data_IF_413889092165
#
_entry.id   IF_413889092165
#
_cell.length_a   1.000
_cell.length_b   1.000
_cell.length_c   1.000
_cell.angle_alpha   90.00
_cell.angle_beta   90.00
_cell.angle_gamma   90.00
#
_symmetry.space_group_name_H-M   'P 1'
#
loop_
_entity.id
_entity.type
_entity.pdbx_description
1 polymer ?
#
# COMPACT_ATOMS: atom_id res chain seq x y z
N UNK A 1 24.36 -9.73 45.00
CA UNK A 1 23.95 -8.61 44.94
C UNK A 1 22.22 -8.54 44.67
N UNK A 2 21.14 -8.65 44.98
CA UNK A 2 20.13 -9.00 45.45
C UNK A 2 19.00 -8.69 44.08
N UNK A 3 18.49 -10.06 43.84
CA UNK A 3 17.55 -10.05 43.02
C UNK A 3 16.34 -9.17 43.36
N UNK A 4 15.57 -8.34 42.28
CA UNK A 4 14.17 -7.92 42.99
C UNK A 4 13.15 -8.05 41.76
N UNK A 5 11.90 -9.54 41.85
CA UNK A 5 11.26 -9.60 40.89
C UNK A 5 9.82 -8.91 41.54
N UNK A 6 9.43 -8.21 40.81
CA UNK A 6 8.07 -7.19 40.75
C UNK A 6 7.02 -8.21 41.07
N UNK A 7 6.19 -8.10 41.71
CA UNK A 7 4.78 -8.89 41.94
C UNK A 7 3.73 -8.24 41.89
N UNK A 8 2.74 -8.38 40.81
CA UNK A 8 1.48 -7.65 40.94
C UNK A 8 0.68 -8.49 41.62
N UNK A 9 -0.34 -7.25 42.44
CA UNK A 9 -2.00 -7.43 43.29
C UNK A 9 -2.74 -8.48 42.49
N UNK A 10 -3.08 -9.01 43.18
CA UNK A 10 -4.69 -9.87 42.86
C UNK A 10 -5.84 -8.93 42.49
N UNK A 11 -6.43 -8.87 41.71
CA UNK A 11 -8.08 -8.16 41.95
C UNK A 11 -9.40 -9.15 42.21
N UNK A 12 -9.54 -8.73 43.56
CA UNK A 12 -11.18 -9.27 44.37
C UNK A 12 -12.13 -9.55 43.19
N UNK A 13 -12.60 -9.92 43.34
CA UNK A 13 -14.30 -9.78 42.28
C UNK A 13 -15.39 -9.43 43.25
N UNK A 14 -16.28 -8.69 42.82
CA UNK A 14 -17.95 -8.54 43.71
C UNK A 14 -19.12 -9.06 43.25
N UNK A 15 -19.68 -9.55 43.99
CA UNK A 15 -20.81 -10.52 44.19
C UNK A 15 -22.05 -10.07 42.86
N UNK A 16 -22.67 -11.07 42.43
CA UNK A 16 -23.73 -11.13 41.51
C UNK A 16 -25.30 -10.96 42.51
N UNK A 17 -26.11 -9.62 42.01
CA UNK A 17 -27.09 -9.31 42.31
C UNK A 17 -28.44 -9.40 41.58
N UNK A 18 -29.04 -10.36 41.56
CA UNK A 18 -30.25 -10.83 40.62
C UNK A 18 -31.33 -9.67 40.21
N UNK A 19 -31.61 -9.88 38.81
CA UNK A 19 -32.69 -9.37 38.20
C UNK A 19 -33.15 -9.51 37.16
N UNK A 20 -34.60 -10.44 37.14
CA UNK A 20 -35.43 -10.70 35.73
C UNK A 20 -36.23 -9.66 34.86
N UNK A 21 -36.03 -9.38 34.07
CA UNK A 21 -36.71 -8.33 33.67
C UNK A 21 -37.52 -9.15 32.35
N UNK A 22 -38.58 -8.92 32.05
CA UNK A 22 -39.57 -9.51 30.81
C UNK A 22 -39.36 -8.87 29.52
N UNK A 23 -38.92 -9.60 28.26
CA UNK A 23 -39.09 -9.11 26.76
C UNK A 23 -40.22 -9.00 26.64
N UNK A 24 -41.11 -7.96 25.80
CA UNK A 24 -42.29 -7.68 25.22
C UNK A 24 -41.86 -7.16 23.75
N UNK A 25 -42.05 -7.90 23.02
CA UNK A 25 -41.53 -7.52 21.62
C UNK A 25 -42.85 -6.53 21.22
N UNK A 26 -42.02 -5.36 20.43
CA UNK A 26 -43.10 -4.64 19.10
C UNK A 26 -41.79 -4.68 17.99
N UNK A 27 -42.71 -5.06 17.16
CA UNK A 27 -42.24 -4.69 16.00
C UNK A 27 -42.75 -3.25 15.23
N UNK A 28 -41.69 -2.95 14.39
CA UNK A 28 -41.86 -1.95 13.03
C UNK A 28 -40.72 -1.34 12.40
N UNK A 29 -40.51 -2.18 10.94
CA UNK A 29 -41.09 -1.33 9.74
C UNK A 29 -40.46 -0.05 9.28
N UNK A 30 -39.46 -0.34 8.08
CA UNK A 30 -38.40 0.60 7.30
C UNK A 30 -38.79 1.38 6.68
N UNK A 31 -38.14 2.70 6.35
CA UNK A 31 -39.06 3.82 5.30
C UNK A 31 -37.61 3.75 3.90
N UNK A 32 -38.89 4.16 2.91
CA UNK A 32 -38.03 4.00 2.04
C UNK A 32 -37.08 5.36 1.96
N UNK A 33 -36.15 5.26 0.02
CA UNK A 33 -35.23 5.82 -0.43
C UNK A 33 -35.62 6.71 -0.86
N UNK A 34 -35.64 8.26 -0.92
CA UNK A 34 -35.36 9.04 -2.11
C UNK A 34 -34.30 9.73 -2.98
N UNK A 35 -34.87 9.62 -4.47
CA UNK A 35 -33.78 9.73 -5.77
C UNK A 35 -33.15 11.05 -5.31
N UNK A 36 -32.05 11.48 -5.82
CA UNK A 36 -31.50 12.67 -6.57
C UNK A 36 -31.99 13.26 -7.40
N UNK A 37 -32.85 14.50 -8.05
CA UNK A 37 -32.36 15.41 -9.34
C UNK A 37 -31.09 16.20 -9.14
N UNK A 38 -30.85 16.07 -10.35
CA UNK A 38 -29.58 17.55 -10.64
C UNK A 38 -30.49 18.19 -11.51
N UNK A 39 -29.82 19.10 -11.17
CA UNK A 39 -30.20 20.52 -12.09
C UNK A 39 -28.88 21.29 -12.13
N UNK A 40 -28.44 21.33 -13.55
CA UNK A 40 -27.30 22.67 -13.81
C UNK A 40 -27.91 23.44 -14.52
N UNK A 41 -27.24 24.61 -14.22
CA UNK A 41 -27.71 26.01 -15.15
C UNK A 41 -26.12 26.49 -15.40
N UNK A 42 -26.33 27.49 -16.47
CA UNK A 42 -24.98 27.96 -17.09
C UNK A 42 -25.03 29.66 -16.39
N UNK A 43 -23.68 29.60 -16.78
CA UNK A 43 -23.07 31.49 -16.23
C UNK A 43 -23.11 32.20 -17.33
N UNK A 44 -23.76 33.29 -16.92
CA UNK A 44 -23.72 34.67 -17.89
C UNK A 44 -23.32 35.58 -16.82
N UNK A 45 -22.42 36.56 -17.14
CA UNK A 45 -21.61 37.62 -16.72
C UNK A 45 -22.22 38.97 -16.76
N UNK A 46 -22.51 39.90 -16.05
CA UNK A 46 -22.41 41.30 -15.98
C UNK A 46 -22.56 42.15 -14.75
N UNK A 47 -21.60 43.09 -15.13
CA UNK A 47 -21.05 43.87 -13.74
C UNK A 47 -21.90 45.29 -13.89
N UNK A 48 -21.91 45.51 -12.64
CA UNK A 48 -21.91 47.21 -12.26
C UNK A 48 -22.19 47.35 -10.92
N UNK A 49 -21.74 47.99 -10.04
CA UNK A 49 -22.25 49.51 -8.74
C UNK A 49 -22.64 48.73 -7.93
N UNK A 50 -21.87 49.57 -7.17
CA UNK A 50 -21.71 49.64 -5.28
C UNK A 50 -23.08 50.47 -5.17
N UNK A 51 -23.70 49.43 -4.51
CA UNK A 51 -24.67 49.81 -3.09
C UNK A 51 -24.69 49.03 -2.30
N UNK A 52 -25.04 49.33 -1.10
CA UNK A 52 -24.90 48.36 0.22
C UNK A 52 -26.14 48.34 0.51
N UNK A 53 -26.72 47.48 -0.14
CA UNK A 53 -28.21 47.38 1.08
C UNK A 53 -28.35 47.08 2.66
N UNK A 54 -29.38 47.88 3.27
CA UNK A 54 -29.34 47.25 4.43
C UNK A 54 -29.65 46.08 4.42
N UNK A 55 -29.19 45.09 5.42
CA UNK A 55 -29.29 43.92 5.99
C UNK A 55 -29.90 43.10 6.16
N UNK A 56 -30.97 42.89 5.16
CA UNK A 56 -32.58 41.71 5.81
C UNK A 56 -31.55 41.11 6.94
N UNK A 57 -33.01 40.98 8.07
CA UNK A 57 -33.26 40.17 9.21
C UNK A 57 -32.94 38.41 8.33
N UNK A 58 -32.19 37.43 9.58
CA UNK A 58 -32.05 36.31 9.03
C UNK A 58 -32.96 35.40 10.05
N UNK A 59 -33.86 34.80 8.93
CA UNK A 59 -34.80 34.11 9.79
C UNK A 59 -34.42 32.67 9.47
N UNK A 60 -34.60 31.90 10.32
CA UNK A 60 -34.06 30.86 11.21
C UNK A 60 -34.76 29.33 10.52
N UNK A 61 -33.71 28.20 10.20
CA UNK A 61 -34.18 27.16 10.42
C UNK A 61 -33.91 26.79 12.33
N UNK A 62 -35.14 25.94 12.76
CA UNK A 62 -34.60 25.60 13.89
C UNK A 62 -33.46 24.82 14.60
N UNK A 63 -33.03 25.42 15.29
CA UNK A 63 -31.63 24.58 15.85
C UNK A 63 -31.94 23.09 16.66
N UNK A 64 -30.82 22.42 16.79
CA UNK A 64 -30.57 21.12 16.80
C UNK A 64 -29.75 20.43 18.21
N UNK A 65 -30.67 19.93 18.82
CA UNK A 65 -29.52 19.56 19.90
C UNK A 65 -29.10 18.28 19.73
N UNK A 66 -27.79 17.88 20.08
CA UNK A 66 -27.01 16.18 20.31
C UNK A 66 -26.54 16.42 21.50
N UNK A 67 -26.81 15.48 22.01
CA UNK A 67 -25.98 15.30 23.27
C UNK A 67 -24.84 14.07 22.35
N UNK A 68 -23.59 14.07 22.88
CA UNK A 68 -22.68 13.06 22.69
C UNK A 68 -21.99 12.37 23.86
N UNK A 69 -22.86 11.16 23.65
CA UNK A 69 -22.25 10.07 25.23
C UNK A 69 -22.87 9.18 24.76
N UNK A 70 -22.08 7.78 24.28
CA UNK A 70 -22.19 6.28 23.78
C UNK A 70 -22.70 5.67 25.53
N UNK A 71 -23.74 4.79 25.67
CA UNK A 71 -24.13 3.76 26.68
C UNK A 71 -22.97 2.94 26.16
N UNK A 72 -22.15 2.14 26.98
CA UNK A 72 -21.03 1.33 27.21
C UNK A 72 -21.85 -0.07 27.27
N UNK A 73 -22.11 -0.91 26.72
CA UNK A 73 -23.35 -2.06 26.89
C UNK A 73 -23.84 -2.58 25.81
N UNK A 74 -22.66 -4.15 25.41
CA UNK A 74 -23.07 -4.36 24.24
C UNK A 74 -21.58 -5.74 24.33
N UNK A 75 -21.93 -6.95 25.34
CA UNK A 75 -21.44 -8.04 25.15
C UNK A 75 -21.49 -8.82 23.76
N UNK A 76 -20.90 -9.77 23.78
CA UNK A 76 -20.73 -10.59 22.64
C UNK A 76 -21.33 -11.85 22.61
N UNK A 77 -22.33 -11.81 21.54
CA UNK A 77 -23.59 -13.26 21.34
C UNK A 77 -22.66 -14.63 21.18
N UNK A 78 -22.35 -15.46 21.59
CA UNK A 78 -21.66 -16.29 20.90
C UNK A 78 -22.80 -17.94 20.22
N UNK A 79 -22.08 -18.42 19.07
CA UNK A 79 -22.21 -19.57 18.29
C UNK A 79 -23.89 -20.05 18.53
N UNK A 80 -24.23 -20.32 17.19
CA UNK A 80 -24.80 -21.88 16.95
C UNK A 80 -24.75 -22.02 15.36
N UNK A 81 -24.19 -23.02 14.75
CA UNK A 81 -24.35 -23.34 13.26
C UNK A 81 -24.91 -24.04 12.85
N UNK A 82 -24.82 -24.79 11.64
CA UNK A 82 -25.44 -25.65 10.92
C UNK A 82 -26.01 -25.18 9.75
N UNK A 83 -25.67 -25.45 8.65
CA UNK A 83 -26.25 -24.89 6.87
C UNK A 83 -25.50 -25.20 5.90
N UNK A 84 -25.12 -26.68 6.29
CA UNK A 84 -24.86 -27.46 4.46
C UNK A 84 -25.79 -26.66 3.20
N UNK A 85 -24.84 -26.29 1.87
CA UNK A 85 -25.30 -25.51 0.94
C UNK A 85 -24.41 -26.40 -0.18
N UNK A 86 -24.94 -27.12 -0.63
CA UNK A 86 -24.54 -28.33 -1.99
C UNK A 86 -23.87 -26.75 -2.97
N UNK A 87 -23.22 -26.90 -3.87
CA UNK A 87 -22.67 -26.31 -4.63
C UNK A 87 -22.85 -27.41 -5.84
N UNK A 88 -24.08 -27.36 -6.98
CA UNK A 88 -23.69 -27.90 -8.10
C UNK A 88 -22.49 -27.90 -9.17
N UNK A 89 -22.35 -28.81 -9.73
CA UNK A 89 -20.92 -29.09 -10.98
C UNK A 89 -21.41 -28.03 -11.97
N UNK A 90 -20.77 -26.97 -12.89
CA UNK A 90 -21.11 -27.20 -14.30
C UNK A 90 -20.89 -28.67 -15.09
N UNK A 91 -21.75 -29.10 -15.34
CA UNK A 91 -21.55 -30.17 -16.97
C UNK A 91 -20.82 -29.92 -17.86
N UNK A 92 -20.40 -31.05 -18.07
CA UNK A 92 -19.52 -31.42 -19.46
C UNK A 92 -20.46 -30.93 -20.56
N UNK A 93 -20.05 -30.45 -21.30
CA UNK A 93 -20.07 -29.68 -23.15
C UNK A 93 -18.97 -30.28 -23.78
N UNK A 94 -19.82 -31.56 -24.03
CA UNK A 94 -18.72 -31.84 -25.92
C UNK A 94 -18.59 -30.76 -26.64
N UNK A 95 -17.29 -31.04 -27.10
CA UNK A 95 -17.30 -30.56 -28.76
C UNK A 95 -16.25 -31.50 -29.73
N UNK A 96 -16.81 -31.49 -30.54
CA UNK A 96 -16.06 -33.03 -31.47
C UNK A 96 -15.13 -33.07 -32.07
N UNK A 97 -14.35 -34.03 -31.74
CA UNK A 97 -13.21 -34.51 -32.48
C UNK A 97 -13.85 -34.09 -34.15
N UNK A 98 -12.33 -33.43 -34.99
CA UNK A 98 -12.58 -33.89 -36.40
C UNK A 98 -10.99 -34.70 -37.15
N UNK A 99 -11.35 -35.98 -36.61
CA UNK A 99 -9.71 -36.35 -37.68
C UNK A 99 -10.82 -36.29 -39.00
N UNK A 100 -9.29 -36.11 -39.58
CA UNK A 100 -9.19 -36.46 -41.02
C UNK A 100 -8.26 -35.27 -41.54
N UNK A 101 -6.86 -36.13 -42.67
CA UNK A 101 -6.54 -36.86 -42.36
C UNK A 101 -4.91 -36.68 -43.94
N UNK A 102 -4.24 -37.72 -43.74
CA UNK A 102 -3.07 -37.37 -44.17
C UNK A 102 -2.79 -36.80 -45.65
N UNK A 103 -2.22 -35.94 -45.99
CA UNK A 103 -1.36 -35.91 -47.50
C UNK A 103 -0.01 -35.92 -47.22
N UNK A 104 1.23 -37.06 -47.29
CA UNK A 104 2.20 -36.72 -47.90
C UNK A 104 2.17 -35.93 -49.28
N UNK A 105 3.20 -34.85 -49.30
CA UNK A 105 4.10 -34.47 -50.49
C UNK A 105 5.59 -34.16 -50.06
N UNK A 106 5.95 -35.28 -50.71
CA UNK A 106 7.49 -34.95 -51.10
C UNK A 106 7.84 -33.71 -51.80
N UNK A 107 8.83 -33.40 -51.75
CA UNK A 107 9.62 -32.55 -52.19
C UNK A 107 11.06 -32.03 -52.03
N UNK A 108 11.95 -32.94 -52.62
CA UNK A 108 13.56 -32.28 -52.65
C UNK A 108 13.75 -31.56 -52.08
N UNK A 109 15.09 -31.99 -51.17
CA UNK A 109 16.17 -31.34 -50.54
C UNK A 109 17.50 -30.77 -51.68
N UNK A 110 17.03 -29.43 -51.66
CA UNK A 110 17.82 -28.60 -52.54
C UNK A 110 18.76 -28.06 -51.36
N UNK A 111 19.87 -28.19 -50.80
CA UNK A 111 21.02 -27.72 -49.80
C UNK A 111 21.61 -26.15 -50.67
N UNK A 112 20.28 -25.03 -50.43
CA UNK A 112 21.54 -24.02 -50.51
C UNK A 112 21.58 -23.22 -49.52
N UNK A 113 23.29 -23.44 -49.11
CA UNK A 113 23.71 -22.99 -48.05
C UNK A 113 23.54 -21.42 -47.61
N UNK A 114 22.76 -21.62 -46.30
CA UNK A 114 22.19 -19.76 -46.04
C UNK A 114 23.39 -19.00 -45.56
N UNK A 115 23.69 -17.91 -46.20
CA UNK A 115 24.53 -17.31 -46.22
C UNK A 115 25.11 -16.42 -44.60
N UNK A 116 23.92 -17.22 -43.76
CA UNK A 116 24.12 -16.09 -42.21
C UNK A 116 25.10 -16.96 -41.57
N UNK A 117 26.26 -16.69 -41.61
CA UNK A 117 27.40 -16.42 -40.73
C UNK A 117 26.50 -16.71 -39.00
N UNK A 118 27.03 -17.39 -38.03
CA UNK A 118 26.30 -17.72 -37.03
C UNK A 118 25.78 -16.63 -36.01
N UNK A 119 24.54 -15.61 -36.39
CA UNK A 119 24.20 -14.50 -35.64
C UNK A 119 24.36 -15.42 -33.95
N UNK A 120 25.37 -14.63 -32.95
CA UNK A 120 25.51 -14.66 -31.89
C UNK A 120 24.61 -14.12 -31.61
N UNK A 121 23.76 -14.82 -30.33
CA UNK A 121 23.26 -14.37 -29.34
C UNK A 121 23.19 -14.34 -27.93
N UNK A 122 22.22 -13.57 -27.32
CA UNK A 122 22.70 -13.34 -26.19
C UNK A 122 21.35 -13.92 -25.22
N UNK A 123 21.58 -14.36 -24.01
CA UNK A 123 20.10 -14.47 -23.49
C UNK A 123 20.05 -13.48 -22.20
N UNK A 124 18.86 -12.91 -21.48
CA UNK A 124 18.48 -12.28 -20.80
C UNK A 124 17.15 -12.76 -20.00
N UNK A 125 17.73 -12.36 -18.96
CA UNK A 125 16.72 -13.09 -17.68
C UNK A 125 15.87 -12.19 -16.49
N UNK A 126 14.63 -11.83 -16.51
CA UNK A 126 14.17 -11.70 -15.82
C UNK A 126 13.56 -12.15 -14.72
N UNK A 127 12.75 -10.86 -13.99
CA UNK A 127 11.87 -12.10 -13.12
C UNK A 127 10.51 -12.45 -13.49
N UNK A 128 10.00 -11.49 -13.95
CA UNK A 128 8.53 -11.59 -14.60
C UNK A 128 8.31 -11.87 -16.09
N UNK A 129 7.04 -13.12 -16.80
CA UNK A 129 6.69 -12.85 -17.94
C UNK A 129 6.66 -12.14 -18.97
N UNK A 130 5.70 -11.13 -17.83
CA UNK A 130 4.84 -9.70 -19.02
C UNK A 130 6.46 -8.58 -18.75
N UNK A 131 7.78 -8.62 -18.26
CA UNK A 131 8.79 -8.26 -18.23
C UNK A 131 9.18 -8.97 -19.47
N UNK A 132 9.48 -9.82 -19.33
CA UNK A 132 10.21 -10.44 -20.43
C UNK A 132 9.65 -10.56 -22.01
N UNK A 133 8.05 -10.36 -22.14
CA UNK A 133 7.63 -10.01 -23.54
C UNK A 133 7.72 -8.97 -23.85
N UNK A 134 7.60 -7.51 -22.66
CA UNK A 134 7.83 -6.22 -23.31
C UNK A 134 9.32 -6.01 -23.37
N UNK A 135 10.14 -6.36 -22.99
CA UNK A 135 11.52 -6.81 -22.93
C UNK A 135 12.05 -7.08 -24.58
N UNK A 136 11.58 -8.33 -24.55
CA UNK A 136 11.51 -9.11 -25.91
C UNK A 136 11.11 -8.29 -27.30
N UNK A 137 10.20 -7.31 -27.49
CA UNK A 137 9.52 -6.48 -28.87
C UNK A 137 10.89 -5.33 -28.46
N UNK A 138 11.41 -4.76 -27.44
CA UNK A 138 12.30 -4.08 -27.62
C UNK A 138 13.81 -4.36 -28.54
N UNK A 139 14.21 -5.81 -28.21
CA UNK A 139 15.59 -6.18 -28.72
C UNK A 139 15.44 -7.19 -29.63
N UNK A 140 14.09 -7.55 -29.76
CA UNK A 140 14.44 -7.86 -31.69
C UNK A 140 14.63 -9.80 -31.25
N UNK A 141 15.28 -10.03 -32.26
CA UNK A 141 15.45 -11.58 -32.53
C UNK A 141 16.96 -11.36 -32.34
N UNK A 142 18.03 -10.75 -31.90
CA UNK A 142 19.38 -11.15 -31.53
C UNK A 142 19.44 -11.25 -29.65
N UNK A 143 18.24 -11.29 -28.86
CA UNK A 143 18.02 -11.94 -27.56
C UNK A 143 17.44 -12.96 -27.69
N UNK A 144 17.63 -13.71 -26.68
CA UNK A 144 16.26 -14.60 -26.29
C UNK A 144 15.89 -13.87 -24.43
N UNK A 145 14.90 -13.27 -24.52
CA UNK A 145 14.23 -13.12 -22.97
C UNK A 145 13.92 -13.93 -22.26
N UNK A 146 13.76 -14.28 -20.89
CA UNK A 146 13.29 -15.40 -20.43
C UNK A 146 13.13 -15.01 -19.15
N UNK A 147 11.98 -15.92 -17.96
CA UNK A 147 11.88 -15.47 -16.85
C UNK A 147 11.92 -16.48 -15.86
N UNK A 148 12.71 -15.78 -15.09
CA UNK A 148 12.60 -17.13 -13.63
C UNK A 148 11.56 -17.33 -13.04
N UNK A 149 10.93 -16.52 -12.86
CA UNK A 149 9.81 -16.57 -11.68
C UNK A 149 9.76 -16.40 -10.43
N UNK A 150 10.98 -15.32 -10.18
CA UNK A 150 10.91 -15.04 -8.93
C UNK A 150 12.12 -15.29 -8.14
N UNK A 151 12.39 -15.77 -7.02
CA UNK A 151 13.68 -16.68 -6.36
C UNK A 151 13.59 -18.11 -6.63
N UNK A 152 14.89 -18.15 -7.40
CA UNK A 152 15.17 -19.55 -8.09
C UNK A 152 15.65 -20.70 -7.22
N UNK A 153 16.39 -19.75 -6.00
CA UNK A 153 17.08 -20.69 -4.52
C UNK A 153 16.55 -20.08 -3.26
N UNK A 154 16.10 -20.09 -2.57
CA UNK A 154 16.06 -20.08 -0.63
C UNK A 154 16.64 -20.76 0.30
N UNK A 155 16.42 -20.26 1.47
CA UNK A 155 17.12 -21.38 2.62
C UNK A 155 16.20 -22.73 2.53
N UNK A 156 16.88 -23.78 2.77
CA UNK A 156 16.18 -24.90 2.84
C UNK A 156 15.21 -25.26 3.81
N UNK A 157 14.11 -25.46 3.16
CA UNK A 157 12.87 -25.66 3.35
C UNK A 157 12.28 -27.19 3.63
N UNK A 158 11.20 -27.46 4.81
CA UNK A 158 10.62 -28.94 4.35
C UNK A 158 11.18 -29.96 5.85
N UNK A 159 11.04 -31.23 5.59
CA UNK A 159 11.57 -32.29 6.25
C UNK A 159 13.06 -32.50 6.76
N UNK A 160 13.89 -32.26 6.02
CA UNK A 160 15.55 -32.77 5.52
C UNK A 160 15.95 -32.06 6.96
N UNK A 161 17.41 -32.57 6.75
CA UNK A 161 18.13 -31.74 7.86
C UNK A 161 18.45 -30.51 8.27
N UNK A 162 19.15 -30.09 6.80
CA UNK A 162 19.11 -28.35 6.46
C UNK A 162 18.21 -27.75 6.72
N UNK A 163 16.81 -28.11 6.70
CA UNK A 163 15.41 -27.09 6.99
C UNK A 163 15.05 -27.57 8.68
N UNK A 164 15.64 -28.30 9.06
CA UNK A 164 15.91 -28.27 10.58
C UNK A 164 16.81 -27.03 11.43
N UNK A 165 17.74 -26.32 10.75
CA UNK A 165 18.53 -25.69 11.65
C UNK A 165 18.16 -24.17 11.19
N UNK A 166 18.00 -23.48 12.71
CA UNK A 166 17.57 -22.60 12.58
C UNK A 166 18.60 -21.36 12.03
N UNK A 167 19.86 -21.73 12.23
CA UNK A 167 21.44 -21.00 11.70
C UNK A 167 22.38 -22.00 11.21
N UNK A 168 23.21 -21.32 10.62
CA UNK A 168 24.36 -22.43 10.20
C UNK A 168 25.58 -21.59 11.19
N UNK A 169 26.89 -22.22 11.15
CA UNK A 169 27.95 -21.92 11.91
C UNK A 169 28.41 -21.37 10.82
N UNK A 170 29.50 -19.82 11.14
CA UNK A 170 30.42 -19.00 10.80
C UNK A 170 31.14 -18.70 10.82
N UNK A 171 32.69 -18.53 11.04
CA UNK A 171 33.58 -17.93 11.62
C UNK A 171 33.40 -16.21 12.02
N UNK A 172 33.93 -16.23 12.89
CA UNK A 172 33.95 -14.16 13.52
C UNK A 172 34.19 -13.21 11.93
N UNK A 173 33.39 -12.62 11.92
CA UNK A 173 32.85 -11.32 10.61
C UNK A 173 32.70 -12.16 9.87
N UNK A 174 32.16 -13.05 9.38
CA UNK A 174 31.59 -13.50 7.88
C UNK A 174 30.34 -14.30 8.37
N UNK A 175 29.42 -14.14 7.28
CA UNK A 175 28.22 -14.54 7.56
C UNK A 175 28.02 -16.16 7.49
N UNK A 176 26.78 -16.63 7.68
CA UNK A 176 26.89 -18.24 7.58
C UNK A 176 26.86 -18.54 5.98
N UNK A 177 26.65 -19.64 5.22
CA UNK A 177 26.86 -20.07 4.52
C UNK A 177 26.32 -21.52 4.12
N UNK A 178 24.90 -21.47 4.33
CA UNK A 178 23.88 -22.75 4.28
C UNK A 178 23.91 -23.04 2.75
N UNK A 179 23.45 -24.37 2.73
CA UNK A 179 23.23 -25.03 1.50
C UNK A 179 21.64 -24.01 1.22
N UNK A 180 21.87 -23.89 -0.43
CA UNK A 180 20.39 -23.13 -1.29
C UNK A 180 20.05 -24.32 -1.92
N UNK A 181 18.38 -24.50 -1.66
CA UNK A 181 17.69 -25.08 -1.97
C UNK A 181 17.05 -24.16 -2.55
N UNK A 182 16.31 -25.18 -4.28
CA UNK A 182 15.69 -24.77 -5.16
C UNK A 182 13.88 -24.81 -4.60
N UNK A 183 13.13 -23.33 -5.02
CA UNK A 183 11.78 -23.15 -4.61
C UNK A 183 11.43 -23.89 -5.81
N UNK A 184 10.07 -24.05 -5.12
CA UNK A 184 8.82 -24.48 -6.06
C UNK A 184 8.93 -24.21 -7.30
N UNK A 185 8.77 -25.50 -8.85
CA UNK A 185 8.83 -25.38 -10.17
C UNK A 185 10.35 -24.43 -10.31
N UNK A 186 10.95 -23.83 -9.41
CA UNK A 186 12.41 -22.88 -9.84
C UNK A 186 13.31 -24.01 -11.02
N UNK A 187 13.62 -25.01 -10.23
CA UNK A 187 14.68 -26.00 -11.04
C UNK A 187 14.01 -26.20 -11.60
N UNK A 188 13.27 -26.89 -12.94
CA UNK A 188 12.65 -27.30 -14.07
C UNK A 188 12.57 -25.68 -14.64
N UNK A 189 12.33 -24.64 -14.46
CA UNK A 189 12.37 -23.41 -15.44
C UNK A 189 13.96 -23.17 -15.53
N UNK A 190 14.87 -22.86 -14.46
CA UNK A 190 16.18 -22.68 -15.07
C UNK A 190 17.02 -23.86 -15.28
N UNK A 191 16.67 -24.96 -15.05
CA UNK A 191 17.35 -26.15 -16.20
C UNK A 191 16.57 -26.18 -17.57
N UNK A 192 15.25 -25.05 -18.13
CA UNK A 192 14.85 -25.12 -19.13
C UNK A 192 15.67 -23.94 -20.13
N UNK A 193 15.84 -23.02 -19.33
CA UNK A 193 16.68 -21.74 -19.61
C UNK A 193 18.34 -22.51 -20.12
N UNK A 194 18.99 -23.20 -19.07
CA UNK A 194 20.16 -23.90 -19.21
C UNK A 194 20.06 -24.62 -20.30
N UNK A 195 19.03 -25.10 -20.78
CA UNK A 195 19.20 -26.21 -21.77
C UNK A 195 19.13 -25.40 -23.56
N UNK A 196 18.30 -23.80 -23.32
CA UNK A 196 18.12 -23.14 -24.23
C UNK A 196 19.04 -22.50 -24.74
N UNK A 197 19.96 -22.21 -23.35
CA UNK A 197 21.56 -21.02 -23.65
C UNK A 197 22.65 -21.92 -24.36
N UNK A 198 22.46 -23.33 -23.47
CA UNK A 198 23.69 -24.07 -24.50
C UNK A 198 23.14 -24.75 -25.79
N UNK A 199 21.72 -24.93 -26.66
CA UNK A 199 21.55 -25.19 -27.82
C UNK A 199 21.37 -23.93 -28.56
N UNK A 200 21.36 -22.90 -27.60
CA UNK A 200 21.54 -21.44 -28.84
C UNK A 200 22.55 -20.79 -29.07
N UNK A 201 24.02 -21.58 -28.03
CA UNK A 201 25.29 -20.97 -28.06
C UNK A 201 25.36 -19.90 -27.88
N UNK A 202 24.97 -19.07 -26.47
CA UNK A 202 24.35 -17.98 -26.23
C UNK A 202 26.28 -17.70 -25.66
N UNK A 203 26.65 -16.50 -26.40
CA UNK A 203 27.89 -15.62 -25.25
C UNK A 203 27.74 -15.03 -24.67
N UNK A 204 26.74 -14.34 -23.86
CA UNK A 204 26.71 -13.82 -23.08
C UNK A 204 25.42 -13.67 -22.18
N UNK A 205 25.09 -13.99 -20.86
CA UNK A 205 23.88 -14.31 -20.10
C UNK A 205 23.63 -12.45 -19.12
N UNK A 206 22.85 -12.02 -19.53
CA UNK A 206 22.52 -10.45 -18.95
C UNK A 206 21.37 -11.13 -17.84
N UNK A 207 21.72 -10.39 -16.84
CA UNK A 207 20.62 -10.83 -15.61
C UNK A 207 19.85 -8.97 -15.28
N UNK A 208 18.52 -8.95 -15.74
CA UNK A 208 17.33 -7.92 -15.29
C UNK A 208 16.52 -7.82 -14.15
N UNK A 209 16.82 -8.77 -13.18
CA UNK A 209 16.17 -8.54 -12.06
C UNK A 209 15.75 -6.66 -11.29
N UNK A 210 14.59 -6.99 -10.50
CA UNK A 210 14.63 -5.31 -10.15
C UNK A 210 16.13 -4.72 -9.18
N UNK A 211 15.87 -3.79 -9.25
CA UNK A 211 16.91 -2.54 -8.79
C UNK A 211 16.97 -2.70 -7.12
N UNK A 212 16.41 -3.57 -6.41
CA UNK A 212 16.21 -3.80 -4.71
C UNK A 212 17.05 -4.95 -4.59
N UNK A 213 17.57 -5.03 -2.95
CA UNK A 213 18.47 -6.17 -2.67
C UNK A 213 18.12 -7.38 -3.08
N UNK A 214 16.15 -7.60 -3.46
CA UNK A 214 15.53 -9.17 -3.67
C UNK A 214 16.19 -9.61 -5.08
N UNK A 215 16.00 -8.64 -5.73
CA UNK A 215 16.35 -8.63 -7.53
C UNK A 215 18.07 -9.01 -7.49
N UNK A 216 18.83 -8.29 -6.33
CA UNK A 216 20.03 -8.68 -6.04
C UNK A 216 20.71 -9.98 -5.97
N UNK A 217 19.89 -10.81 -4.43
CA UNK A 217 19.87 -11.88 -4.43
C UNK A 217 19.48 -12.65 -5.29
N UNK A 218 18.87 -12.77 -6.04
CA UNK A 218 17.93 -13.52 -7.80
C UNK A 218 19.33 -13.65 -8.63
N UNK A 219 19.74 -12.18 -8.30
CA UNK A 219 20.85 -12.00 -9.92
C UNK A 219 22.24 -13.23 -9.44
N UNK A 220 22.61 -13.06 -8.09
CA UNK A 220 23.53 -13.67 -7.37
C UNK A 220 23.24 -15.34 -7.53
N UNK A 221 21.97 -15.59 -7.27
CA UNK A 221 21.93 -17.12 -7.30
C UNK A 221 21.96 -17.22 -8.70
N UNK A 222 21.19 -16.89 -9.59
CA UNK A 222 21.42 -16.73 -11.07
C UNK A 222 22.59 -17.03 -11.89
N UNK A 223 23.56 -16.24 -11.55
CA UNK A 223 25.44 -16.22 -11.87
C UNK A 223 26.01 -17.41 -11.12
N UNK A 224 25.82 -17.60 -9.72
CA UNK A 224 26.03 -19.45 -9.83
C UNK A 224 26.28 -20.63 -10.11
N UNK A 225 24.21 -20.25 -10.78
CA UNK A 225 23.74 -21.47 -11.61
C UNK A 225 24.63 -21.17 -12.73
N UNK A 226 24.94 -20.26 -13.28
CA UNK A 226 24.39 -19.96 -14.87
C UNK A 226 26.17 -19.90 -15.26
N UNK A 227 26.98 -19.14 -14.42
CA UNK A 227 28.62 -18.62 -14.71
C UNK A 227 29.34 -19.70 -15.50
N UNK A 228 28.68 -21.12 -15.41
CA UNK A 228 29.32 -22.56 -16.50
C UNK A 228 28.53 -22.74 -17.96
N UNK A 229 27.85 -21.79 -18.36
CA UNK A 229 27.51 -21.92 -19.25
C UNK A 229 28.01 -20.46 -20.25
N UNK A 230 28.48 -19.36 -19.87
CA UNK A 230 28.65 -18.36 -20.96
C UNK A 230 28.73 -17.01 -19.25
N UNK A 231 29.69 -15.87 -19.90
CA UNK A 231 29.71 -14.88 -19.00
C UNK A 231 28.58 -14.34 -18.53
N UNK A 232 28.07 -13.75 -17.50
CA UNK A 232 27.24 -13.19 -16.64
C UNK A 232 27.14 -11.82 -16.66
N UNK A 233 26.21 -11.08 -16.42
CA UNK A 233 26.61 -9.73 -16.58
C UNK A 233 25.12 -9.32 -15.60
N UNK A 234 25.18 -8.24 -14.61
CA UNK A 234 24.39 -7.20 -14.34
C UNK A 234 23.87 -6.29 -15.13
N UNK A 235 22.39 -6.09 -15.27
CA UNK A 235 21.87 -4.75 -15.91
C UNK A 235 20.47 -4.22 -15.03
N UNK A 236 20.81 -2.57 -15.04
CA UNK A 236 20.12 -2.54 -14.17
C UNK A 236 19.28 -1.00 -14.99
N UNK A 237 17.76 -0.67 -14.40
CA UNK A 237 16.83 0.10 -15.14
C UNK A 237 15.65 0.56 -14.08
N UNK A 238 15.44 1.72 -13.83
CA UNK A 238 14.48 1.59 -12.98
C UNK A 238 12.81 2.31 -13.72
N UNK A 239 13.65 1.47 -15.01
CA UNK A 239 11.55 1.92 -15.84
C UNK A 239 11.99 0.91 -17.26
N UNK A 240 11.09 0.37 -17.66
CA UNK A 240 10.35 -0.56 -18.57
C UNK A 240 10.49 0.15 -19.82
N UNK A 241 11.81 1.15 -20.37
CA UNK A 241 11.74 1.86 -21.69
C UNK A 241 12.65 1.35 -22.69
N UNK A 242 12.13 1.01 -23.98
CA UNK A 242 13.32 0.72 -25.24
C UNK A 242 14.64 1.17 -24.66
N UNK A 243 14.85 2.54 -24.63
CA UNK A 243 16.26 3.43 -24.34
C UNK A 243 16.93 3.45 -23.35
N UNK A 244 16.02 3.01 -21.65
CA UNK A 244 16.62 2.49 -21.05
C UNK A 244 17.00 1.23 -20.50
N UNK A 245 16.92 0.33 -21.57
CA UNK A 245 17.75 -1.10 -21.35
C UNK A 245 18.11 -1.74 -22.63
N UNK A 246 17.82 -0.55 -23.56
CA UNK A 246 19.73 -0.45 -24.72
C UNK A 246 20.51 0.20 -23.74
N UNK A 247 20.25 1.25 -23.00
CA UNK A 247 21.26 1.91 -22.20
C UNK A 247 22.32 1.23 -21.76
N UNK A 248 20.60 0.86 -20.13
CA UNK A 248 21.66 -0.53 -19.41
C UNK A 248 22.50 -1.56 -20.12
N UNK A 249 22.26 -2.28 -21.00
CA UNK A 249 22.95 -3.24 -21.99
C UNK A 249 24.56 -2.75 -22.49
N UNK A 250 24.44 -1.39 -22.57
CA UNK A 250 25.86 -0.66 -23.06
C UNK A 250 26.24 -0.50 -21.84
N UNK A 251 26.22 -0.83 -20.39
CA UNK A 251 26.65 -0.88 -19.26
C UNK A 251 26.79 -1.61 -18.31
N UNK A 252 26.69 -2.95 -19.21
CA UNK A 252 26.88 -4.12 -17.86
C UNK A 252 27.44 -3.82 -16.50
N UNK A 253 27.22 -4.14 -15.70
CA UNK A 253 27.70 -3.49 -14.02
C UNK A 253 27.69 -5.38 -13.23
N UNK A 254 28.55 -5.26 -12.36
CA UNK A 254 28.75 -6.67 -11.77
C UNK A 254 27.32 -6.98 -10.44
N UNK A 255 27.22 -7.95 -9.84
CA UNK A 255 26.08 -8.24 -8.72
C UNK A 255 27.08 -7.22 -7.82
N UNK A 256 25.81 -6.59 -7.09
CA UNK A 256 26.32 -5.95 -5.94
C UNK A 256 26.56 -6.85 -4.45
N UNK A 257 27.59 -7.38 -4.12
CA UNK A 257 27.54 -8.59 -2.82
C UNK A 257 27.06 -7.69 -1.48
N UNK A 258 27.62 -6.37 -1.52
CA UNK A 258 26.85 -5.42 -0.11
C UNK A 258 25.01 -5.54 -0.22
N UNK A 259 24.51 -5.28 -1.17
CA UNK A 259 22.53 -5.73 -1.39
C UNK A 259 22.66 -7.03 -1.04
N UNK A 260 23.43 -8.05 -1.85
CA UNK A 260 23.22 -9.60 -1.57
C UNK A 260 23.53 -9.91 -0.16
N UNK A 261 24.53 -9.83 0.26
CA UNK A 261 24.34 -9.89 1.96
C UNK A 261 23.28 -9.22 2.82
N UNK A 262 22.78 -7.57 2.75
CA UNK A 262 21.65 -7.01 3.05
C UNK A 262 20.82 -8.11 3.24
N UNK A 263 19.78 -9.07 1.54
CA UNK A 263 19.18 -9.62 1.44
C UNK A 263 19.37 -11.17 2.36
N UNK A 264 20.79 -11.79 2.31
CA UNK A 264 21.15 -12.54 3.48
C UNK A 264 20.68 -12.65 4.43
N UNK A 265 21.54 -11.23 5.11
CA UNK A 265 21.22 -11.06 6.64
C UNK A 265 19.18 -10.59 6.85
N UNK A 266 18.80 -10.22 5.67
CA UNK A 266 17.35 -10.34 6.19
C UNK A 266 16.61 -11.57 6.43
N UNK A 267 17.05 -12.69 5.58
CA UNK A 267 16.94 -13.80 5.38
C UNK A 267 17.09 -15.05 6.95
N UNK A 268 18.03 -14.34 7.32
CA UNK A 268 18.64 -15.44 8.26
C UNK A 268 18.29 -15.05 9.52
N UNK A 269 17.46 -13.48 9.56
CA UNK A 269 17.10 -13.16 10.98
C UNK A 269 15.46 -13.91 10.52
N UNK A 270 14.90 -13.56 9.62
CA UNK A 270 13.46 -13.36 9.44
C UNK A 270 13.36 -15.40 10.25
N UNK A 271 14.10 -16.18 9.36
CA UNK A 271 14.39 -17.50 9.63
C UNK A 271 14.60 -17.83 11.00
N UNK A 272 16.03 -16.94 11.25
CA UNK A 272 16.07 -17.26 12.67
C UNK A 272 15.05 -17.35 14.14
N UNK A 273 14.52 -15.96 13.77
CA UNK A 273 13.22 -15.16 14.87
C UNK A 273 11.63 -16.34 14.76
N UNK A 274 11.71 -16.44 13.65
CA UNK A 274 10.62 -17.84 12.59
C UNK A 274 10.42 -19.20 13.49
N UNK A 275 12.29 -19.62 13.34
CA UNK A 275 12.41 -20.83 14.11
C UNK A 275 12.03 -20.88 15.30
N UNK A 276 12.90 -20.03 16.33
CA UNK A 276 12.85 -19.92 17.55
C UNK A 276 11.64 -19.87 18.27
N UNK A 277 10.51 -18.56 17.86
CA UNK A 277 9.33 -18.43 17.80
C UNK A 277 8.25 -19.70 17.85
N UNK A 278 8.99 -20.36 16.97
CA UNK A 278 7.30 -21.66 16.57
C UNK A 278 6.88 -22.44 17.62
N UNK A 279 8.10 -22.81 18.36
CA UNK A 279 7.09 -23.44 19.62
C UNK A 279 6.20 -22.84 20.55
N UNK A 280 6.40 -21.27 20.74
CA UNK A 280 5.92 -20.23 21.67
C UNK A 280 4.67 -20.35 20.77
N UNK A 281 4.41 -19.77 19.19
CA UNK A 281 3.54 -19.44 18.56
C UNK A 281 2.31 -20.83 18.60
N UNK A 282 3.22 -22.12 18.13
CA UNK A 282 1.98 -23.13 18.43
C UNK A 282 1.25 -23.25 19.87
N UNK A 283 1.82 -23.13 20.78
CA UNK A 283 1.62 -23.58 22.05
C UNK A 283 0.26 -22.47 22.46
N UNK A 284 0.59 -21.35 21.79
CA UNK A 284 -0.36 -20.24 22.07
C UNK A 284 -1.30 -20.09 20.73
N UNK A 285 -0.97 -21.08 20.10
CA UNK A 285 -2.33 -21.42 19.02
C UNK A 285 -2.40 -19.80 17.77
N UNK A 286 -0.81 -19.46 17.70
CA UNK A 286 -0.68 -18.28 16.72
C UNK A 286 -0.27 -18.91 15.64
N UNK A 287 -0.23 -18.45 14.41
CA UNK A 287 -0.54 -18.72 12.93
C UNK A 287 1.47 -18.86 12.58
N UNK A 288 1.72 -17.93 13.44
CA UNK A 288 3.15 -17.51 13.11
C UNK A 288 3.23 -16.15 13.87
N UNK A 289 4.71 -15.90 13.92
CA UNK A 289 5.60 -14.62 14.31
C UNK A 289 6.41 -14.38 13.75
N UNK A 290 6.83 -13.48 13.70
CA UNK A 290 7.70 -12.66 12.81
C UNK A 290 8.33 -11.46 13.05
N UNK A 291 9.74 -11.29 13.12
CA UNK A 291 10.51 -9.98 13.60
C UNK A 291 9.62 -8.44 12.92
N UNK A 292 9.11 -8.55 11.80
CA UNK A 292 8.17 -7.47 11.48
C UNK A 292 6.82 -7.55 11.97
N UNK A 293 5.81 -8.82 11.62
CA UNK A 293 4.44 -8.83 11.70
C UNK A 293 4.11 -8.52 13.16
N UNK A 294 5.15 -9.31 13.85
CA UNK A 294 4.68 -8.78 15.51
C UNK A 294 4.82 -7.66 16.23
N UNK A 295 5.58 -6.62 15.82
CA UNK A 295 5.67 -5.79 16.03
C UNK A 295 4.24 -4.58 15.44
N UNK A 296 4.05 -5.17 14.42
CA UNK A 296 3.10 -4.56 13.75
C UNK A 296 1.91 -4.64 14.11
N UNK A 297 1.56 -5.97 14.79
CA UNK A 297 0.45 -6.12 15.29
C UNK A 297 0.51 -5.33 16.76
N UNK A 298 1.61 -5.32 17.29
CA UNK A 298 1.63 -4.16 18.39
C UNK A 298 1.24 -2.52 18.32
N UNK A 299 1.45 -2.37 17.39
CA UNK A 299 0.79 -1.07 17.11
C UNK A 299 -0.93 -1.18 17.00
N UNK A 300 -1.48 -2.23 16.15
CA UNK A 300 -2.53 -2.30 16.44
C UNK A 300 -3.47 -2.55 17.53
N UNK A 301 -2.60 -3.79 18.82
CA UNK A 301 -2.89 -3.71 20.05
C UNK A 301 -2.68 -2.42 20.80
N UNK A 302 -1.81 -1.33 20.68
CA UNK A 302 -1.71 -0.24 21.47
C UNK A 302 -2.62 0.57 21.37
N UNK A 303 -3.16 0.86 19.78
CA UNK A 303 -3.77 1.59 19.64
C UNK A 303 -5.86 0.88 20.39
N UNK A 304 -6.08 -0.26 20.38
CA UNK A 304 -6.74 -0.93 20.72
C UNK A 304 -7.36 -0.33 22.48
N UNK A 305 -6.03 -0.73 23.06
CA UNK A 305 -6.07 -0.36 24.48
C UNK A 305 -6.33 1.00 25.00
N UNK A 306 -5.15 1.91 23.91
CA UNK A 306 -5.52 3.33 24.10
C UNK A 306 -7.40 3.60 23.93
N UNK A 307 -8.36 2.80 23.09
CA UNK A 307 -9.55 3.23 22.77
C UNK A 307 -9.90 2.77 23.90
N UNK A 308 -9.75 1.17 24.50
CA UNK A 308 -10.20 0.88 26.03
C UNK A 308 -10.15 1.68 27.05
N UNK A 309 -9.21 2.57 27.43
CA UNK A 309 -9.15 3.17 28.44
C UNK A 309 -9.03 4.52 28.37
N UNK A 310 -9.92 4.89 26.77
CA UNK A 310 -10.60 6.13 26.52
C UNK A 310 -11.79 6.26 27.14
N UNK A 311 -11.51 7.33 27.86
CA UNK A 311 -13.07 7.87 28.60
C UNK A 311 -13.85 8.69 28.56
N UNK A 312 -14.78 9.04 28.07
CA UNK A 312 -15.90 10.10 26.94
C UNK A 312 -15.77 11.21 27.86
N UNK A 313 -15.31 12.49 27.89
CA UNK A 313 -15.71 13.43 28.54
C UNK A 313 -17.03 14.30 27.84
N UNK A 314 -18.34 14.33 28.65
CA UNK A 314 -19.64 14.93 27.88
C UNK A 314 -18.98 16.35 28.22
N UNK A 315 -19.72 16.83 26.96
CA UNK A 315 -20.37 17.70 26.83
C UNK A 315 -21.25 18.64 25.92
N UNK A 316 -21.74 20.00 25.94
CA UNK A 316 -23.04 20.65 25.36
C UNK A 316 -22.12 21.48 24.15
N UNK A 317 -22.49 21.66 23.34
CA UNK A 317 -22.36 22.55 22.19
C UNK A 317 -23.73 22.87 21.59
N UNK A 318 -23.71 24.46 21.28
CA UNK A 318 -24.68 24.71 20.52
C UNK A 318 -24.44 25.38 19.32
N UNK A 319 -25.14 24.55 17.94
CA UNK A 319 -24.78 24.71 16.55
C UNK A 319 -25.55 25.92 16.05
N UNK A 320 -25.32 26.88 15.00
CA UNK A 320 -27.04 27.14 14.58
C UNK A 320 -26.37 27.57 12.51
N UNK A 321 -27.14 27.83 12.05
CA UNK A 321 -27.33 27.76 10.33
C UNK A 321 -28.14 29.21 10.74
N UNK A 322 -27.28 30.30 9.84
CA UNK A 322 -28.38 31.68 9.67
C UNK A 322 -27.86 31.59 8.17
N UNK A 323 -28.95 31.78 7.41
CA UNK A 323 -29.14 31.76 6.24
C UNK A 323 -27.67 31.33 5.36
N UNK A 324 -27.58 29.97 5.56
CA UNK A 324 -26.38 29.16 5.32
C UNK A 324 -24.88 29.34 5.85
N UNK A 325 -25.16 30.25 6.60
CA UNK A 325 -23.90 30.37 7.61
C UNK A 325 -23.85 29.76 8.51
N UNK A 326 -23.77 28.68 8.79
CA UNK A 326 -22.97 27.77 9.68
C UNK A 326 -21.85 28.22 10.97
N UNK A 327 -22.41 28.30 12.14
CA UNK A 327 -21.26 28.52 13.05
C UNK A 327 -21.80 28.21 14.99
N UNK A 328 -20.83 27.90 15.53
CA UNK A 328 -21.09 27.09 17.05
C UNK A 328 -21.21 28.90 18.03
N UNK A 329 -22.16 28.30 18.92
CA UNK A 329 -21.89 29.27 20.10
C UNK A 329 -20.26 29.25 21.09
N UNK A 330 -19.89 30.17 20.92
CA UNK A 330 -18.86 30.30 22.29
C UNK A 330 -19.02 30.23 23.17
N UNK A 331 -18.60 29.64 24.34
CA UNK A 331 -18.85 29.48 25.64
C UNK A 331 -18.30 30.01 26.68
N UNK A 332 -16.82 29.81 26.40
CA UNK A 332 -15.68 30.82 27.09
C UNK A 332 -14.36 31.06 26.49
N UNK A 333 -13.75 32.01 27.09
CA UNK A 333 -12.24 32.45 27.02
C UNK A 333 -11.17 31.12 27.11
N UNK A 334 -10.21 30.91 27.12
CA UNK A 334 -9.04 30.03 27.67
C UNK A 334 -8.49 30.47 28.78
N UNK A 335 -8.83 31.50 29.12
CA UNK A 335 -8.12 31.89 31.06
C UNK A 335 -9.19 31.87 31.58
N UNK A 336 -10.41 31.47 31.37
CA UNK A 336 -11.87 31.17 32.45
C UNK A 336 -11.75 29.79 33.00
N UNK A 337 -12.13 30.35 34.33
CA UNK A 337 -11.85 28.85 35.11
C UNK A 337 -12.96 27.59 35.48
N UNK A 338 -14.00 27.99 34.37
CA UNK A 338 -14.95 27.38 34.36
C UNK A 338 -14.78 26.30 32.72
N UNK A 339 -14.17 27.24 31.93
CA UNK A 339 -13.80 26.66 30.28
C UNK A 339 -13.60 25.43 30.14
N UNK A 340 -14.36 24.99 29.31
CA UNK A 340 -14.54 23.44 28.77
C UNK A 340 -13.49 23.32 28.36
N UNK A 341 -12.20 21.80 28.98
CA UNK A 341 -10.98 21.11 28.49
C UNK A 341 -11.01 19.58 28.26
N UNK A 342 -10.70 18.77 27.88
CA UNK A 342 -10.49 17.81 27.57
C UNK A 342 -9.61 16.94 28.98
N UNK A 343 -9.82 15.82 28.55
CA UNK A 343 -8.91 14.66 29.69
C UNK A 343 -7.21 15.39 29.96
N UNK A 344 -6.65 15.87 28.48
CA UNK A 344 -5.57 15.84 28.33
C UNK A 344 -5.25 17.93 28.33
N UNK A 345 -6.19 18.68 29.16
CA UNK A 345 -6.27 19.87 29.75
C UNK A 345 -6.54 20.95 28.12
N UNK A 346 -6.63 20.35 26.77
CA UNK A 346 -6.93 20.69 26.00
C UNK A 346 -8.63 21.57 25.80
N UNK A 347 -8.47 23.15 25.51
CA UNK A 347 -9.03 23.59 25.52
C UNK A 347 -10.40 23.82 24.16
N UNK A 348 -11.69 23.83 24.09
CA UNK A 348 -12.27 23.90 22.97
C UNK A 348 -13.48 25.19 23.41
N UNK A 349 -13.22 25.87 22.86
CA UNK A 349 -14.23 27.46 23.06
C UNK A 349 -15.48 27.48 22.88
N UNK A 350 -15.82 26.09 21.84
CA UNK A 350 -17.23 25.96 21.36
C UNK A 350 -18.52 24.90 22.27
N UNK A 351 -17.38 24.35 23.65
CA UNK A 351 -18.20 23.33 24.77
C UNK A 351 -17.93 24.13 25.94
N UNK A 352 -19.10 23.38 26.20
CA UNK A 352 -19.22 23.90 28.24
C UNK A 352 -19.79 22.25 28.48
N UNK A 353 -19.62 22.24 30.10
CA UNK A 353 -20.03 21.26 31.10
C UNK A 353 -21.51 21.87 32.03
N UNK A 354 -21.52 23.12 31.65
CA UNK A 354 -23.01 23.68 32.21
C UNK A 354 -24.33 23.50 31.10
N UNK A 355 -25.10 22.96 31.72
CA UNK A 355 -26.29 22.85 30.82
C UNK A 355 -26.95 23.86 30.73
N UNK A 356 -27.14 24.76 31.75
CA UNK A 356 -28.05 26.04 31.75
C UNK A 356 -27.56 26.74 31.25
N UNK A 357 -25.96 26.85 30.58
CA UNK A 357 -25.23 27.86 29.93
C UNK A 357 -25.97 27.55 28.75
N UNK A 358 -25.63 26.21 28.23
CA UNK A 358 -26.13 25.62 26.62
C UNK A 358 -27.70 25.81 26.62
N UNK A 359 -28.32 25.98 27.41
CA UNK A 359 -29.83 25.71 27.29
C UNK A 359 -29.92 27.85 27.17
N UNK A 360 -29.07 28.41 27.90
CA UNK A 360 -29.07 29.70 27.43
C UNK A 360 -28.62 30.75 26.17
N UNK A 361 -27.89 29.90 25.54
CA UNK A 361 -26.90 30.04 24.30
C UNK A 361 -28.15 29.66 23.29
N UNK A 362 -29.02 28.25 23.15
CA UNK A 362 -29.77 28.04 22.09
C UNK A 362 -31.42 28.94 22.76
N UNK A 363 -31.59 29.39 23.58
CA UNK A 363 -32.80 30.77 23.68
C UNK A 363 -32.47 31.73 23.19
N UNK A 364 -30.92 32.38 23.57
CA UNK A 364 -30.92 33.29 22.92
C UNK A 364 -31.04 33.24 21.38
N UNK A 365 -30.29 31.94 20.98
CA UNK A 365 -30.20 32.10 19.23
C UNK A 365 -31.75 31.49 18.80
N UNK A 366 -32.96 31.10 19.51
CA UNK A 366 -34.14 31.23 19.20
C UNK A 366 -34.95 32.16 19.24
N UNK A 367 -34.67 33.00 20.30
CA UNK A 367 -36.01 34.43 20.53
C UNK A 367 -35.19 35.27 19.88
N UNK A 368 -34.20 35.41 18.91
CA UNK A 368 -33.32 36.42 17.99
C UNK A 368 -33.54 35.82 16.75
N UNK A 369 -34.64 36.30 16.51
CA UNK A 369 -34.65 36.39 14.38
C UNK A 369 -33.31 36.94 13.52
N UNK A 370 -32.19 37.45 13.88
CA UNK A 370 -31.63 38.41 13.52
C UNK A 370 -29.95 38.29 14.55
N UNK A 371 -29.01 37.72 13.45
CA UNK A 371 -27.39 38.24 14.11
C UNK A 371 -27.00 39.33 13.75
N UNK A 372 -26.44 40.13 14.65
CA UNK A 372 -25.31 40.92 14.03
C UNK A 372 -23.91 40.73 13.38
N UNK A 373 -23.35 40.93 12.59
CA UNK A 373 -21.84 40.53 12.28
C UNK A 373 -21.04 41.38 12.33
N UNK A 374 -20.17 40.69 13.99
CA UNK A 374 -19.20 42.01 14.66
C UNK A 374 -17.97 42.19 14.22
N UNK A 375 -17.15 41.18 13.51
CA UNK A 375 -16.16 41.25 13.08
C UNK A 375 -15.63 40.37 11.55
N UNK A 376 -15.52 40.45 10.74
CA UNK A 376 -14.83 39.58 9.38
C UNK A 376 -13.35 39.75 8.65
N UNK A 377 -12.55 38.87 9.03
CA UNK A 377 -11.22 38.18 8.33
C UNK A 377 -11.22 37.76 7.46
N UNK A 378 -10.90 38.02 6.03
CA UNK A 378 -10.28 37.39 4.67
C UNK A 378 -8.90 36.90 5.45
N UNK A 379 -8.94 35.51 4.75
CA UNK A 379 -7.71 34.83 4.48
C UNK A 379 -7.27 34.31 3.71
N UNK A 380 -6.54 34.13 2.77
CA UNK A 380 -6.15 33.40 1.36
C UNK A 380 -4.98 32.35 1.77
N UNK A 381 -5.84 31.34 2.09
CA UNK A 381 -4.65 29.81 2.48
C UNK A 381 -4.48 29.38 1.53
N UNK A 382 -2.82 29.48 1.53
CA UNK A 382 -1.61 28.82 0.48
C UNK A 382 -2.24 27.64 0.51
N UNK A 383 -1.89 26.53 -0.25
CA UNK A 383 -1.87 25.21 -0.37
C UNK A 383 -0.62 24.74 -0.96
N UNK A 384 -0.16 23.95 -0.23
CA UNK A 384 1.57 23.85 -0.93
C UNK A 384 1.06 22.50 -1.80
N UNK A 385 1.47 22.23 -2.82
CA UNK A 385 1.62 21.07 -3.63
C UNK A 385 2.74 19.95 -3.23
N UNK A 386 1.74 18.83 -3.64
CA UNK A 386 2.43 17.40 -2.32
C UNK A 386 3.62 16.95 -3.88
N UNK A 387 4.87 16.58 -2.86
CA UNK A 387 5.68 15.73 -3.93
C UNK A 387 5.25 14.47 -4.61
N UNK A 388 5.97 14.34 -5.79
CA UNK A 388 5.66 13.09 -5.93
C UNK A 388 6.05 11.72 -5.38
N UNK A 389 5.31 10.39 -5.65
CA UNK A 389 4.81 9.31 -4.86
C UNK A 389 6.08 8.76 -4.59
N UNK A 390 6.26 8.72 -2.94
CA UNK A 390 6.93 7.20 -2.81
C UNK A 390 5.99 6.28 -2.78
N UNK A 391 6.24 4.81 -2.13
CA UNK A 391 5.55 3.56 -1.91
C UNK A 391 4.19 4.14 -1.19
N UNK A 392 5.28 4.32 -0.01
CA UNK A 392 3.56 4.54 1.50
C UNK A 392 3.08 5.89 0.88
N UNK A 393 3.48 6.81 0.33
CA UNK A 393 2.42 7.93 0.00
C UNK A 393 1.73 7.66 -1.25
N UNK A 394 2.12 6.36 -2.18
CA UNK A 394 0.91 5.89 -3.12
C UNK A 394 0.12 5.12 -2.25
N UNK A 395 0.42 3.92 -1.27
CA UNK A 395 -0.38 2.87 -0.51
C UNK A 395 -1.02 4.12 -0.17
N UNK A 396 -0.86 5.30 1.18
CA UNK A 396 -1.75 5.62 1.75
C UNK A 396 -2.77 6.81 0.64
N UNK A 397 -2.63 7.45 -0.21
CA UNK A 397 -3.55 8.04 -1.28
C UNK A 397 -4.31 7.09 -2.24
N UNK A 398 -4.33 5.80 -2.15
CA UNK A 398 -4.90 4.62 -2.87
C UNK A 398 -5.96 4.18 -1.73
N UNK A 399 -5.21 4.09 -0.22
CA UNK A 399 -6.30 3.61 0.66
C UNK A 399 -7.69 4.69 0.96
N UNK A 400 -6.99 6.29 0.76
CA UNK A 400 -7.76 6.74 1.41
C UNK A 400 -8.70 7.71 0.42
N UNK A 401 -8.42 7.46 -0.78
CA UNK A 401 -8.80 7.87 -2.07
C UNK A 401 -10.13 6.87 -2.53
N UNK A 402 -9.66 5.31 -2.03
CA UNK A 402 -10.22 4.08 -3.02
C UNK A 402 -10.55 3.16 -2.24
N UNK A 403 -10.23 3.04 -1.08
CA UNK A 403 -10.04 1.85 -0.01
C UNK A 403 -9.54 0.69 -0.02
N UNK A 404 -8.58 0.98 -1.12
CA UNK A 404 -7.44 -0.12 -1.25
C UNK A 404 -7.03 -0.48 -0.53
N UNK A 405 -6.89 -1.93 -0.30
CA UNK A 405 -5.39 -2.35 0.79
C UNK A 405 -4.23 -2.29 -0.22
N UNK A 406 -3.16 -2.67 0.42
CA UNK A 406 -1.64 -2.20 0.18
C UNK A 406 -1.16 -3.26 -1.22
N UNK A 407 -1.80 -4.53 -0.79
CA UNK A 407 -1.69 -5.63 -1.31
C UNK A 407 -2.83 -5.25 -2.95
N UNK A 408 -3.42 -4.83 -2.51
CA UNK A 408 -4.21 -4.44 -4.24
C UNK A 408 -3.46 -3.22 -5.42
N UNK A 409 -3.29 -2.13 -4.11
CA UNK A 409 -2.82 -1.24 -4.85
C UNK A 409 -1.16 -1.49 -5.32
N UNK A 410 -0.44 -2.54 -4.67
CA UNK A 410 0.95 -3.13 -5.45
C UNK A 410 0.86 -4.16 -6.73
N UNK A 411 -0.42 -4.48 -6.76
CA UNK A 411 -0.76 -5.65 -7.76
C UNK A 411 -1.05 -4.91 -9.03
N UNK A 412 -1.82 -3.58 -8.73
CA UNK A 412 -2.23 -2.73 -10.07
C UNK A 412 -0.86 -1.91 -10.29
N UNK A 413 0.09 -1.50 -9.23
CA UNK A 413 0.97 -0.90 -9.55
C UNK A 413 2.23 -1.92 -10.23
N UNK A 414 2.15 -2.83 -9.75
CA UNK A 414 3.21 -3.84 -10.68
C UNK A 414 2.98 -4.49 -12.18
N UNK A 415 1.58 -4.38 -12.75
CA UNK A 415 1.22 -4.60 -13.65
C UNK A 415 1.35 -3.36 -14.34
N UNK A 416 1.08 -1.84 -13.77
CA UNK A 416 1.51 -1.10 -14.85
C UNK A 416 3.28 -0.81 -14.92
N UNK A 417 3.93 -1.01 -13.66
CA UNK A 417 5.56 -0.77 -14.01
C UNK A 417 6.04 -2.25 -15.02
N UNK A 418 5.52 -3.42 -14.69
CA UNK A 418 5.72 -4.30 -16.07
C UNK A 418 5.21 -4.47 -17.15
N UNK A 419 4.17 -3.60 -17.69
CA UNK A 419 3.81 -2.79 -18.43
C UNK A 419 4.44 -1.47 -18.99
N UNK A 420 5.73 -1.27 -18.54
CA UNK A 420 6.14 -0.11 -18.81
C UNK A 420 5.65 1.28 -18.56
N UNK A 421 4.49 1.64 -17.86
CA UNK A 421 3.44 2.46 -17.63
C UNK A 421 4.12 3.69 -16.99
N UNK A 422 5.00 2.93 -15.90
CA UNK A 422 5.30 3.92 -14.55
C UNK A 422 7.11 3.05 -14.24
N UNK A 423 7.46 3.76 -12.91
CA UNK A 423 8.83 3.63 -12.62
C UNK A 423 8.78 2.61 -11.59
N UNK A 424 10.01 2.62 -11.08
CA UNK A 424 9.78 1.26 -10.38
C UNK A 424 8.82 1.63 -9.24
N UNK A 425 8.33 0.61 -8.81
CA UNK A 425 7.37 1.15 -7.59
C UNK A 425 7.85 1.18 -6.09
N UNK A 426 8.76 0.41 -5.88
CA UNK A 426 9.57 0.47 -4.56
C UNK A 426 10.35 1.45 -4.36
N UNK A 427 10.15 2.51 -3.94
CA UNK A 427 10.63 3.68 -3.92
C UNK A 427 10.35 3.97 -2.85
N UNK A 428 11.45 4.85 -2.11
CA UNK A 428 11.40 5.61 -0.90
C UNK A 428 12.08 7.11 -1.71
N UNK A 429 12.43 7.29 -2.84
CA UNK A 429 12.61 8.43 -3.28
C UNK A 429 11.76 9.46 -4.30
N UNK A 430 11.82 10.59 -3.88
CA UNK A 430 10.77 11.81 -4.88
C UNK A 430 11.45 12.16 -5.35
N UNK A 431 12.63 11.93 -6.06
CA UNK A 431 13.64 12.42 -7.19
C UNK A 431 12.92 12.00 -8.47
N UNK A 432 13.07 12.73 -9.61
CA UNK A 432 12.66 12.92 -10.77
C UNK A 432 13.10 13.20 -11.87
N UNK A 433 13.83 12.63 -12.91
CA UNK A 433 14.37 12.90 -13.96
C UNK A 433 14.10 14.19 -14.65
N UNK A 434 15.30 15.23 -15.82
CA UNK A 434 15.02 15.92 -16.21
C UNK A 434 13.99 16.21 -17.37
N UNK A 435 14.32 14.87 -17.90
CA UNK A 435 13.56 14.82 -19.44
C UNK A 435 11.56 14.19 -18.49
N UNK A 436 11.60 13.50 -17.28
CA UNK A 436 10.22 13.32 -17.16
C UNK A 436 9.44 14.74 -16.43
N UNK A 437 10.64 15.74 -16.02
CA UNK A 437 10.18 17.03 -15.70
C UNK A 437 9.43 17.84 -17.05
N UNK A 438 10.43 17.95 -17.81
CA UNK A 438 10.10 18.69 -19.35
C UNK A 438 8.95 18.13 -19.84
N UNK A 439 9.00 17.03 -20.27
CA UNK A 439 7.35 16.12 -20.28
C UNK A 439 6.19 16.65 -19.77
N UNK A 440 6.41 16.45 -18.64
CA UNK A 440 5.06 17.36 -17.46
C UNK A 440 4.61 18.88 -17.79
N UNK A 441 5.55 19.57 -17.26
CA UNK A 441 5.74 21.10 -18.13
C UNK A 441 5.45 21.15 -19.18
N UNK A 442 5.45 20.71 -20.33
CA UNK A 442 4.92 20.57 -21.60
C UNK A 442 3.22 20.12 -21.23
N UNK A 443 2.83 19.06 -20.93
CA UNK A 443 1.37 18.63 -20.55
C UNK A 443 0.51 19.85 -19.58
N UNK A 444 1.41 20.32 -18.94
CA UNK A 444 0.34 20.87 -17.80
C UNK A 444 0.14 22.71 -18.84
N UNK A 445 1.53 23.12 -19.32
CA UNK A 445 1.48 24.07 -20.37
C UNK A 445 0.53 24.23 -21.12
N UNK A 446 0.20 23.05 -22.17
CA UNK A 446 -1.10 22.73 -23.06
C UNK A 446 -1.81 22.50 -22.66
N UNK A 447 -2.64 22.25 -21.28
CA UNK A 447 -3.66 21.92 -20.67
C UNK A 447 -4.06 23.07 -20.02
N UNK A 448 -3.52 23.84 -19.09
CA UNK A 448 -3.90 24.72 -18.30
C UNK A 448 -2.98 26.40 -18.17
N UNK A 449 -2.04 26.26 -19.08
CA UNK A 449 -1.23 27.03 -19.11
C UNK A 449 0.17 27.64 -18.81
N UNK A 450 0.74 28.26 -18.77
CA UNK A 450 2.18 28.77 -18.43
C UNK A 450 1.78 29.09 -16.83
N UNK A 451 1.09 29.98 -16.75
CA UNK A 451 0.80 30.49 -15.06
C UNK A 451 0.55 29.37 -14.68
N UNK A 452 0.63 28.04 -14.78
CA UNK A 452 0.34 27.13 -13.97
C UNK A 452 1.32 25.75 -13.55
N UNK A 453 2.64 26.61 -14.46
CA UNK A 453 3.68 25.96 -14.02
C UNK A 453 4.03 26.25 -12.90
N UNK A 454 4.68 25.59 -11.96
CA UNK A 454 5.27 25.51 -10.29
C UNK A 454 6.51 25.84 -10.18
N UNK A 455 7.47 25.62 -9.24
CA UNK A 455 8.82 25.67 -9.24
C UNK A 455 9.31 24.43 -8.95
N UNK A 456 8.00 23.49 -9.03
CA UNK A 456 8.22 21.98 -8.78
C UNK A 456 8.57 22.04 -6.91
N UNK A 457 7.99 20.80 -6.48
CA UNK A 457 8.28 20.43 -5.07
C UNK A 457 9.39 19.11 -4.78
N UNK A 458 10.20 18.93 -4.24
CA UNK A 458 10.89 17.79 -4.23
C UNK A 458 10.80 17.47 -2.46
N UNK A 459 10.18 16.26 -2.29
CA UNK A 459 9.86 16.18 -0.57
C UNK A 459 11.24 15.90 0.02
N UNK A 460 11.08 15.88 1.22
CA UNK A 460 12.73 15.03 2.31
C UNK A 460 13.33 14.07 1.63
N UNK A 461 14.40 14.79 1.11
CA UNK A 461 15.39 13.11 1.20
C UNK A 461 16.36 13.28 2.25
N UNK A 462 15.79 11.73 2.84
CA UNK A 462 16.06 10.85 3.68
C UNK A 462 17.53 10.54 3.35
N UNK A 463 19.01 11.03 4.21
CA UNK A 463 19.90 11.05 4.08
C UNK A 463 20.60 9.22 3.81
N UNK A 464 19.70 8.25 3.77
CA UNK A 464 19.73 6.99 4.13
C UNK A 464 18.76 6.28 3.00
N UNK A 465 17.96 6.85 2.49
CA UNK A 465 17.54 6.66 0.90
C UNK A 465 17.94 6.12 -0.21
N UNK A 466 17.95 5.23 -0.56
CA UNK A 466 18.78 4.55 -2.20
C UNK A 466 18.90 5.33 -3.12
N UNK A 467 19.99 6.30 -3.01
CA UNK A 467 19.84 7.45 -3.82
C UNK A 467 20.03 7.04 -5.59
N UNK A 468 19.50 5.71 -6.13
CA UNK A 468 19.47 4.77 -7.39
C UNK A 468 18.00 5.46 -8.00
N UNK A 469 17.14 5.70 -6.96
CA UNK A 469 15.48 5.12 -7.64
C UNK A 469 14.98 7.14 -7.89
N UNK A 470 13.50 6.69 -8.92
CA UNK A 470 13.19 7.43 -9.04
C UNK A 470 11.24 7.41 -9.01
N UNK A 471 10.65 8.50 -8.49
CA UNK A 471 9.38 8.86 -8.47
C UNK A 471 8.65 8.62 -9.74
#
# INVERSE_FOLDING_TARGET
MTNRAVRFPAVEEPDEVTGRVAQTAHKNAAPPRMRARACGEKSESHSRGDIVPPIPAVIFRRPTWFIYGRPTGAEPDAAIGGGGEENPEPSTSHFLACARGGSKWGGSENHLGSPFGGVRMDLLIVESNAKAKTIQKYLGKKYIVRACKGHVQDLPSGKHEQARKAMWAAAKDQLPEPPWDWTDNAKRIVDGIRREAKKAKVDNIFIATDPDREGEFIAWRLEEILGDIADVHRIIFHEITKSAVEGALSKPSKVDMFLVDAAKVRRYMDRLVGFRTSKFARSWKLQSMGRVQTPTLGFVVDRELEREAFVPTPYFAVKADAQGIQFNARFHESADGDAWRDQEGKFDANRTNDKALAEQAFQALTDNEALKIDTVKASKPTRRAQPPFTTDAMLQAAGGRWSWTPAQTMRAAGELYNGGHITYLRTDSTRTSAASRDTVKEVIERNWGADHIGKGVLGKQDGAAQDAHEA
#
